data_IF_337094009794
#
_entry.id   IF_337094009794
#
_cell.length_a   1.000
_cell.length_b   1.000
_cell.length_c   1.000
_cell.angle_alpha   90.00
_cell.angle_beta   90.00
_cell.angle_gamma   90.00
#
_symmetry.space_group_name_H-M   'P 1'
#
loop_
_entity.id
_entity.type
_entity.pdbx_description
1 polymer ?
#
# COMPACT_ATOMS: atom_id res chain seq x y z
N UNK A 1 59.64 13.76 8.04
CA UNK A 1 58.66 14.38 9.15
C UNK A 1 57.27 14.28 8.19
N UNK A 2 56.70 12.86 8.93
CA UNK A 2 55.04 12.80 9.27
C UNK A 2 54.54 13.67 10.19
N UNK A 3 53.66 14.26 9.39
CA UNK A 3 53.12 15.22 10.22
C UNK A 3 51.93 14.42 11.12
N UNK A 4 51.40 15.23 11.97
CA UNK A 4 50.62 13.71 13.16
C UNK A 4 49.25 13.87 12.55
N UNK A 5 48.95 12.38 12.34
CA UNK A 5 47.57 11.51 12.14
C UNK A 5 46.59 12.74 12.34
N UNK A 6 45.80 13.29 11.81
CA UNK A 6 44.22 13.83 11.90
C UNK A 6 43.28 12.60 12.58
N UNK A 7 42.92 13.39 14.24
CA UNK A 7 41.94 12.21 15.09
C UNK A 7 40.87 11.77 13.81
N UNK A 8 40.73 10.83 13.83
CA UNK A 8 39.40 10.11 13.52
C UNK A 8 38.30 10.85 14.00
N UNK A 9 36.82 10.64 13.38
CA UNK A 9 35.74 11.52 13.72
C UNK A 9 35.13 11.33 14.60
N UNK A 10 35.50 10.33 15.19
CA UNK A 10 35.63 9.26 16.18
C UNK A 10 36.30 9.61 17.26
N UNK A 11 36.45 10.48 18.48
CA UNK A 11 36.71 10.52 19.96
C UNK A 11 35.63 9.78 20.89
N UNK A 12 36.08 8.83 21.67
CA UNK A 12 35.12 7.94 22.57
C UNK A 12 35.41 9.22 24.27
N UNK A 13 35.84 9.75 24.26
CA UNK A 13 35.99 10.59 25.47
C UNK A 13 35.28 11.97 25.44
N UNK A 14 35.44 12.36 24.12
CA UNK A 14 34.70 13.36 23.92
C UNK A 14 33.29 13.71 24.10
N UNK A 15 32.70 15.19 24.67
CA UNK A 15 31.31 15.28 25.10
C UNK A 15 30.25 14.89 23.90
N UNK A 16 29.48 14.25 23.93
CA UNK A 16 28.31 14.00 23.24
C UNK A 16 27.85 14.63 22.33
N UNK A 17 27.61 16.45 22.17
CA UNK A 17 27.37 17.36 21.77
C UNK A 17 28.75 18.21 20.46
N UNK A 18 30.03 17.61 20.83
CA UNK A 18 31.03 17.90 20.08
C UNK A 18 31.37 16.84 18.89
N UNK A 19 31.04 15.54 19.46
CA UNK A 19 31.16 14.31 18.94
C UNK A 19 29.95 14.68 17.70
N UNK A 20 28.78 14.55 17.66
CA UNK A 20 27.48 15.01 16.68
C UNK A 20 28.31 16.05 16.10
N UNK A 21 28.54 17.54 16.66
CA UNK A 21 28.89 18.22 15.75
C UNK A 21 29.80 17.96 14.67
N UNK A 22 30.80 17.03 15.13
CA UNK A 22 32.08 16.39 14.27
C UNK A 22 31.71 15.41 13.28
N UNK A 23 30.63 15.12 13.31
CA UNK A 23 29.70 13.91 12.35
C UNK A 23 29.00 14.75 11.82
N UNK A 24 28.44 15.91 11.77
CA UNK A 24 27.37 16.71 11.20
C UNK A 24 28.16 17.59 10.29
N UNK A 25 29.63 18.14 10.78
CA UNK A 25 30.87 18.19 9.95
C UNK A 25 31.12 17.92 9.15
N UNK A 26 31.02 16.34 9.32
CA UNK A 26 31.75 15.11 8.30
C UNK A 26 30.39 14.85 7.18
N UNK A 27 29.21 15.06 7.51
CA UNK A 27 28.52 14.96 6.66
C UNK A 27 27.97 15.97 5.62
N UNK A 28 27.99 16.92 6.54
CA UNK A 28 27.97 18.28 5.42
C UNK A 28 29.01 18.52 4.00
N UNK A 29 30.32 17.70 4.97
CA UNK A 29 31.99 18.08 3.73
C UNK A 29 31.53 16.94 2.52
N UNK A 30 31.13 15.77 2.73
CA UNK A 30 30.82 14.64 2.58
C UNK A 30 29.84 15.14 1.45
N UNK A 31 28.96 15.53 1.55
CA UNK A 31 27.74 15.82 0.55
C UNK A 31 28.02 16.88 0.25
N UNK A 32 28.75 18.02 0.22
CA UNK A 32 28.76 18.84 -0.29
C UNK A 32 29.80 18.35 -1.31
N UNK A 33 31.09 17.32 -1.32
CA UNK A 33 32.14 16.46 -2.22
C UNK A 33 31.03 16.12 -2.99
N UNK A 34 30.05 15.31 -3.08
CA UNK A 34 29.55 14.45 -4.03
C UNK A 34 28.24 15.37 -5.11
N UNK A 35 28.24 16.51 -4.28
CA UNK A 35 26.98 17.25 -5.42
C UNK A 35 27.84 18.50 -5.76
N UNK A 36 28.96 18.75 -5.60
CA UNK A 36 29.49 19.75 -6.28
C UNK A 36 29.29 21.21 -5.76
N UNK A 37 29.03 21.17 -4.50
CA UNK A 37 27.92 22.53 -4.35
C UNK A 37 28.37 23.11 -3.37
N UNK A 38 30.20 23.36 -3.43
CA UNK A 38 31.08 23.84 -2.65
C UNK A 38 31.07 23.26 -0.99
N UNK A 39 32.06 24.29 -0.18
CA UNK A 39 32.14 23.63 1.27
C UNK A 39 31.28 24.88 2.09
N UNK A 40 29.89 24.78 1.26
CA UNK A 40 28.60 25.64 1.90
C UNK A 40 28.62 24.47 2.62
N UNK A 41 27.79 25.25 4.09
CA UNK A 41 27.11 24.28 5.07
C UNK A 41 25.68 23.57 4.71
N UNK A 42 24.96 22.41 4.03
CA UNK A 42 23.65 22.13 3.62
C UNK A 42 22.98 22.40 4.40
N UNK A 43 21.41 22.58 3.76
CA UNK A 43 20.24 22.90 4.75
C UNK A 43 20.17 21.16 4.93
N UNK A 44 20.56 20.90 6.44
CA UNK A 44 20.16 19.75 7.56
C UNK A 44 18.79 19.79 7.42
N UNK A 45 17.84 20.53 6.77
CA UNK A 45 16.35 20.28 7.35
C UNK A 45 15.82 19.27 6.16
N UNK A 46 16.92 19.44 4.81
CA UNK A 46 16.14 19.42 3.06
C UNK A 46 16.87 17.94 3.41
N UNK A 47 16.11 16.97 2.44
CA UNK A 47 16.79 15.47 1.94
C UNK A 47 18.18 15.73 1.28
N UNK A 48 18.49 14.34 1.13
CA UNK A 48 19.39 14.13 0.17
C UNK A 48 19.10 14.72 -1.28
N UNK A 49 17.96 14.18 -1.72
CA UNK A 49 17.80 14.13 -3.01
C UNK A 49 17.07 15.92 -3.76
N UNK A 50 16.67 16.90 -2.72
CA UNK A 50 16.32 18.20 -2.69
C UNK A 50 17.94 19.00 -2.63
N UNK A 51 18.86 18.15 -1.52
CA UNK A 51 20.27 18.27 -2.24
C UNK A 51 21.12 18.20 -3.62
N UNK A 52 19.73 17.42 -4.17
CA UNK A 52 20.41 16.80 -5.55
C UNK A 52 21.48 15.76 -5.61
N UNK A 53 20.98 14.86 -4.52
CA UNK A 53 21.81 13.44 -4.62
C UNK A 53 20.86 12.57 -5.54
N UNK A 54 21.27 11.82 -6.48
CA UNK A 54 20.57 11.30 -7.59
C UNK A 54 21.17 9.78 -6.77
N UNK A 55 20.58 8.13 -6.98
CA UNK A 55 21.36 7.32 -6.72
C UNK A 55 22.70 6.78 -6.79
N UNK A 56 23.01 7.36 -7.72
CA UNK A 56 25.00 7.19 -7.81
C UNK A 56 25.31 8.04 -6.82
N UNK A 57 25.46 9.26 -6.59
CA UNK A 57 25.74 10.15 -5.50
C UNK A 57 25.28 9.45 -4.73
N UNK A 58 24.65 8.78 -4.16
CA UNK A 58 24.23 8.42 -2.89
C UNK A 58 24.83 7.18 -2.56
N UNK A 59 25.32 6.63 -3.32
CA UNK A 59 26.37 5.26 -3.02
C UNK A 59 27.72 5.84 -3.22
N UNK A 60 28.08 7.00 -3.90
CA UNK A 60 29.30 7.65 -3.56
C UNK A 60 29.15 8.37 -2.13
N UNK A 61 28.14 9.08 -2.00
CA UNK A 61 28.23 9.58 -0.29
C UNK A 61 28.15 8.12 1.18
N UNK A 62 27.85 7.41 0.90
CA UNK A 62 27.52 6.20 1.31
C UNK A 62 29.20 5.97 1.74
N UNK A 63 29.79 5.45 0.53
CA UNK A 63 31.48 5.15 0.46
C UNK A 63 32.13 5.70 0.77
N UNK A 64 32.43 7.05 1.07
CA UNK A 64 33.07 8.02 1.55
C UNK A 64 32.93 8.42 2.98
N UNK A 65 31.81 8.38 3.27
CA UNK A 65 31.41 8.40 4.94
C UNK A 65 31.72 6.74 5.77
N UNK A 66 31.72 5.70 4.54
CA UNK A 66 32.10 4.93 5.43
C UNK A 66 34.01 4.77 5.51
N UNK A 67 34.10 4.92 4.51
CA UNK A 67 36.02 5.08 4.48
C UNK A 67 35.99 6.05 5.77
N UNK A 68 35.61 7.47 5.84
CA UNK A 68 36.02 8.81 7.09
C UNK A 68 35.51 8.15 8.45
N UNK A 69 34.58 7.22 8.38
CA UNK A 69 34.04 6.66 9.62
C UNK A 69 35.12 5.14 10.27
N UNK A 70 35.73 4.85 9.30
CA UNK A 70 36.49 3.55 9.57
C UNK A 70 35.34 2.16 10.04
N UNK A 71 34.43 2.42 9.33
CA UNK A 71 32.76 1.54 9.50
C UNK A 71 32.57 0.71 8.05
N UNK A 72 31.82 0.09 7.84
CA UNK A 72 30.55 -0.35 6.93
C UNK A 72 29.67 0.38 7.87
N UNK A 73 29.01 1.22 6.01
CA UNK A 73 27.39 1.31 6.35
C UNK A 73 26.87 0.71 5.60
N UNK A 74 25.64 0.20 6.27
CA UNK A 74 24.29 -0.35 5.15
C UNK A 74 24.01 0.41 4.16
N UNK A 75 23.92 -0.04 2.93
CA UNK A 75 23.43 0.93 2.10
C UNK A 75 22.15 1.82 2.11
N UNK A 76 21.11 0.83 2.90
CA UNK A 76 19.89 0.84 3.86
C UNK A 76 20.08 2.46 4.71
N UNK A 77 20.68 2.70 5.15
CA UNK A 77 21.15 3.88 6.25
C UNK A 77 21.04 4.65 5.60
N UNK A 78 21.74 5.35 4.37
CA UNK A 78 20.94 6.41 3.59
C UNK A 78 20.00 6.79 3.19
N UNK A 79 19.43 5.44 2.81
CA UNK A 79 17.96 6.16 2.45
C UNK A 79 16.75 6.16 3.79
N UNK A 80 17.00 4.83 4.97
CA UNK A 80 16.22 5.26 6.14
C UNK A 80 16.45 6.38 7.01
N UNK A 81 17.55 7.53 6.47
CA UNK A 81 18.31 8.60 7.20
C UNK A 81 18.37 10.05 6.18
N UNK A 82 17.03 10.17 5.64
CA UNK A 82 16.89 10.77 4.44
C UNK A 82 17.69 12.33 4.34
N UNK A 83 18.04 12.68 5.86
CA UNK A 83 18.45 14.36 5.93
C UNK A 83 19.54 14.25 6.45
N UNK A 84 20.56 15.17 6.07
CA UNK A 84 21.91 15.21 6.59
C UNK A 84 22.00 15.34 8.38
N UNK A 85 20.86 15.79 8.68
CA UNK A 85 20.97 15.70 10.29
C UNK A 85 20.82 14.18 11.06
N UNK A 86 19.20 13.36 10.23
CA UNK A 86 18.97 12.17 10.37
C UNK A 86 20.11 11.68 10.25
N UNK A 87 20.82 11.73 9.54
CA UNK A 87 22.49 10.81 9.19
C UNK A 87 23.27 10.81 9.99
N UNK A 88 23.52 12.13 10.76
CA UNK A 88 24.25 12.35 11.69
C UNK A 88 24.24 11.60 12.96
N UNK A 89 22.77 11.59 13.20
CA UNK A 89 22.26 11.08 14.60
C UNK A 89 22.48 9.37 13.95
N UNK A 90 22.26 8.84 13.05
CA UNK A 90 22.25 7.47 12.84
C UNK A 90 24.09 6.93 13.12
N UNK A 91 24.78 8.24 12.37
CA UNK A 91 26.44 7.63 12.57
C UNK A 91 26.76 7.28 14.16
N UNK A 92 26.14 8.57 14.73
CA UNK A 92 26.67 9.00 16.20
C UNK A 92 26.09 7.53 16.75
N UNK A 93 24.80 6.75 16.99
CA UNK A 93 23.97 5.61 17.40
C UNK A 93 25.15 4.75 16.82
N UNK A 94 25.62 4.28 15.58
CA UNK A 94 26.47 2.92 15.12
C UNK A 94 28.10 3.43 15.39
N UNK A 95 28.07 4.72 15.75
CA UNK A 95 30.04 4.71 16.22
C UNK A 95 29.83 4.56 18.02
N UNK A 96 29.03 4.72 18.60
CA UNK A 96 28.94 5.27 20.41
C UNK A 96 29.26 3.49 20.69
N UNK A 97 30.15 3.06 21.42
CA UNK A 97 30.68 2.18 21.99
C UNK A 97 29.42 1.67 22.99
N UNK A 98 28.35 0.35 22.63
CA UNK A 98 27.95 -0.39 23.21
C UNK A 98 28.36 -1.12 24.60
N UNK A 99 28.32 -0.04 25.49
CA UNK A 99 28.28 -0.67 27.10
C UNK A 99 27.11 -1.74 26.97
N UNK A 100 27.89 -2.58 27.66
CA UNK A 100 26.84 -3.80 28.13
C UNK A 100 25.72 -3.37 28.61
N UNK A 101 24.63 -4.31 28.06
CA UNK A 101 22.89 -3.89 28.44
C UNK A 101 22.86 -3.85 29.95
N UNK A 102 22.35 -2.75 29.98
CA UNK A 102 21.19 -2.62 31.27
C UNK A 102 20.41 -1.42 31.24
N UNK A 103 19.66 -0.85 30.29
CA UNK A 103 18.08 0.10 30.95
C UNK A 103 17.54 0.87 29.38
N UNK A 104 16.05 0.68 29.51
CA UNK A 104 15.72 0.55 28.35
C UNK A 104 15.40 1.95 28.42
N UNK A 105 16.25 2.54 26.66
CA UNK A 105 15.73 3.81 26.15
C UNK A 105 14.28 4.85 27.05
N UNK A 106 14.03 5.83 26.84
CA UNK A 106 13.01 6.38 27.72
C UNK A 106 12.05 6.74 26.82
N UNK A 107 11.28 6.02 27.70
CA UNK A 107 9.27 5.67 27.62
C UNK A 107 8.71 7.23 27.67
N UNK A 108 8.38 7.88 26.77
CA UNK A 108 7.19 8.42 26.91
C UNK A 108 6.15 8.19 28.43
N UNK A 109 6.00 8.65 29.73
CA UNK A 109 5.17 7.86 30.49
C UNK A 109 3.70 7.30 29.52
N UNK A 110 3.52 6.08 30.26
CA UNK A 110 2.58 5.15 29.98
C UNK A 110 1.26 5.90 30.87
N UNK A 111 0.48 6.69 30.17
CA UNK A 111 -0.89 7.25 30.97
C UNK A 111 -1.29 5.94 31.26
N UNK A 112 -0.90 5.63 32.12
CA UNK A 112 -1.66 4.34 33.31
C UNK A 112 -3.28 4.41 32.58
N UNK A 113 -3.65 4.10 32.00
CA UNK A 113 -5.06 3.58 31.95
C UNK A 113 -5.61 1.78 32.51
N UNK A 114 -6.20 2.52 33.53
CA UNK A 114 -6.63 1.73 34.36
C UNK A 114 -7.08 0.53 33.88
N UNK A 115 -7.12 -0.97 33.87
CA UNK A 115 -8.32 -2.16 33.45
C UNK A 115 -9.30 -1.91 34.40
N UNK A 116 -10.21 -1.04 34.28
CA UNK A 116 -12.08 -1.02 34.01
C UNK A 116 -12.69 -0.59 32.74
N UNK A 117 -13.46 -1.25 32.73
CA UNK A 117 -14.18 -2.02 31.67
C UNK A 117 -13.68 -1.76 30.45
N UNK A 118 -13.92 -3.06 29.41
CA UNK A 118 -13.40 -3.04 28.22
C UNK A 118 -14.56 -2.23 27.28
N UNK A 119 -13.72 -1.07 26.69
CA UNK A 119 -13.80 0.12 26.32
C UNK A 119 -14.83 -0.57 24.63
N UNK A 120 -15.48 0.00 24.47
CA UNK A 120 -15.86 -0.17 22.64
C UNK A 120 -14.56 0.11 21.60
N UNK A 121 -13.27 0.42 22.37
CA UNK A 121 -12.02 1.03 21.36
C UNK A 121 -11.24 -0.72 20.83
N UNK A 122 -11.40 -1.60 22.06
CA UNK A 122 -11.08 -2.42 22.18
C UNK A 122 -11.97 -4.61 21.65
N UNK A 123 -12.92 -3.47 20.51
CA UNK A 123 -13.88 -5.07 20.10
C UNK A 123 -13.18 -5.24 19.10
N UNK A 124 -12.96 -6.64 19.12
CA UNK A 124 -12.53 -7.09 17.81
C UNK A 124 -13.40 -7.47 16.81
N UNK A 125 -13.28 -7.18 15.25
CA UNK A 125 -13.95 -7.49 13.84
C UNK A 125 -13.60 -8.86 13.80
N UNK A 126 -15.46 -9.24 13.84
CA UNK A 126 -15.52 -10.54 12.91
C UNK A 126 -15.73 -10.42 11.20
N UNK A 127 -14.82 -11.08 10.80
CA UNK A 127 -14.77 -11.26 9.15
C UNK A 127 -15.63 -12.21 9.37
N UNK A 128 -17.31 -11.80 8.78
CA UNK A 128 -18.67 -13.07 8.55
C UNK A 128 -18.40 -13.43 7.53
N UNK A 129 -18.02 -13.06 6.08
CA UNK A 129 -17.59 -13.58 5.10
C UNK A 129 -16.98 -13.00 3.97
N UNK A 130 -16.37 -13.40 2.67
CA UNK A 130 -15.85 -12.67 1.63
C UNK A 130 -16.01 -13.28 0.58
N UNK A 131 -16.14 -12.31 -0.60
CA UNK A 131 -16.35 -12.66 -2.04
C UNK A 131 -15.21 -11.66 -2.98
N UNK A 132 -14.92 -12.21 -4.18
CA UNK A 132 -13.87 -11.98 -4.85
C UNK A 132 -14.10 -12.52 -5.89
N UNK A 133 -12.92 -11.65 -7.37
CA UNK A 133 -12.95 -11.79 -8.49
C UNK A 133 -10.98 -11.69 -8.72
N UNK A 134 -11.03 -12.50 -9.29
CA UNK A 134 -9.27 -12.85 -9.75
C UNK A 134 -8.79 -13.33 -10.80
N UNK A 135 -7.66 -12.85 -11.35
CA UNK A 135 -7.24 -13.70 -12.72
C UNK A 135 -7.04 -15.33 -12.50
N UNK A 136 -6.74 -15.92 -13.64
CA UNK A 136 -7.37 -17.63 -13.18
C UNK A 136 -8.65 -18.09 -13.48
N UNK A 137 -9.58 -17.29 -13.41
CA UNK A 137 -10.66 -17.70 -13.28
C UNK A 137 -11.48 -17.79 -12.00
N UNK A 138 -10.57 -17.15 -11.30
CA UNK A 138 -11.25 -17.13 -9.82
C UNK A 138 -12.47 -16.35 -9.22
N UNK A 139 -13.60 -17.05 -8.85
CA UNK A 139 -14.84 -16.23 -9.08
C UNK A 139 -15.14 -16.61 -7.45
N UNK A 140 -14.09 -17.20 -6.67
CA UNK A 140 -14.55 -17.63 -4.93
C UNK A 140 -13.38 -17.89 -4.02
N UNK A 141 -13.50 -17.05 -2.96
CA UNK A 141 -12.54 -17.44 -1.73
C UNK A 141 -11.92 -19.14 -2.06
N UNK A 142 -12.83 -20.40 -1.48
CA UNK A 142 -12.66 -21.37 -2.15
C UNK A 142 -11.46 -21.71 -3.74
N UNK A 143 -11.89 -21.18 -4.68
CA UNK A 143 -11.23 -21.34 -5.66
C UNK A 143 -9.90 -21.02 -5.93
N UNK A 144 -9.49 -19.52 -5.10
CA UNK A 144 -8.54 -18.88 -4.75
C UNK A 144 -7.80 -19.61 -3.80
N UNK A 145 -8.16 -20.07 -2.51
CA UNK A 145 -7.74 -21.31 -1.91
C UNK A 145 -6.97 -22.72 -2.78
N UNK A 146 -7.69 -22.61 -3.54
CA UNK A 146 -7.00 -24.36 -4.69
C UNK A 146 -6.09 -23.67 -5.26
N UNK A 147 -5.55 -22.10 -5.90
CA UNK A 147 -5.03 -21.54 -6.78
C UNK A 147 -3.73 -21.90 -6.02
N UNK A 148 -3.81 -20.84 -4.96
CA UNK A 148 -2.58 -20.45 -3.78
C UNK A 148 -2.35 -21.82 -3.24
N UNK A 149 -3.00 -22.83 -2.88
CA UNK A 149 -2.23 -24.15 -2.33
C UNK A 149 -1.56 -25.20 -3.60
N UNK A 150 -2.69 -25.17 -4.57
CA UNK A 150 -1.80 -26.04 -5.92
C UNK A 150 -0.50 -25.12 -6.37
N UNK A 151 -0.09 -23.71 -5.99
CA UNK A 151 1.37 -22.93 -5.91
C UNK A 151 1.07 -22.69 -7.99
N UNK A 152 -0.19 -22.53 -8.37
CA UNK A 152 -0.54 -22.06 -9.87
C UNK A 152 -0.43 -20.45 -10.14
N UNK A 153 -0.16 -20.50 -11.13
CA UNK A 153 0.52 -18.71 -11.51
C UNK A 153 -0.73 -18.56 -12.44
N UNK A 154 -1.44 -17.61 -11.82
CA UNK A 154 -2.58 -16.87 -12.93
C UNK A 154 -2.28 -15.83 -13.83
N UNK A 155 -0.70 -15.34 -14.19
CA UNK A 155 -0.71 -14.67 -15.26
C UNK A 155 -0.84 -15.35 -16.24
N UNK A 156 -1.75 -14.32 -17.38
CA UNK A 156 -1.91 -14.84 -18.15
C UNK A 156 -1.28 -13.39 -19.51
N UNK A 157 -1.56 -13.61 -20.93
CA UNK A 157 -1.41 -12.44 -21.77
C UNK A 157 -1.87 -11.32 -21.56
N UNK A 158 -1.55 -10.19 -22.27
CA UNK A 158 -2.53 -9.17 -22.62
C UNK A 158 -3.80 -9.19 -22.99
N UNK A 159 -5.15 -8.74 -22.56
CA UNK A 159 -6.53 -8.90 -22.88
C UNK A 159 -7.10 -8.25 -24.32
N UNK A 160 -7.54 -9.44 -25.09
CA UNK A 160 -7.61 -9.37 -26.47
C UNK A 160 -8.62 -8.69 -26.37
N UNK A 161 -10.28 -8.65 -25.62
CA UNK A 161 -11.13 -8.38 -25.40
C UNK A 161 -11.67 -6.44 -25.77
N UNK A 162 -10.35 -5.43 -25.11
CA UNK A 162 -10.87 -4.76 -24.89
C UNK A 162 -10.35 -3.54 -25.62
N UNK A 163 -10.16 -3.92 -26.89
CA UNK A 163 -10.16 -2.93 -28.24
C UNK A 163 -8.57 -2.25 -27.99
N UNK A 164 -7.48 -2.72 -27.36
CA UNK A 164 -5.95 -2.81 -27.02
C UNK A 164 -5.44 -2.93 -28.77
N UNK A 165 -4.99 -2.00 -29.36
CA UNK A 165 -3.82 -2.16 -30.11
C UNK A 165 -2.65 -2.72 -29.51
N UNK A 166 -2.13 -4.31 -29.69
CA UNK A 166 -1.43 -4.88 -29.19
C UNK A 166 -0.08 -5.29 -29.69
N UNK A 167 -0.02 -4.31 -30.56
CA UNK A 167 1.01 -4.55 -31.86
C UNK A 167 1.46 -3.41 -31.46
N UNK A 168 0.81 -1.89 -32.05
CA UNK A 168 1.26 -0.74 -31.60
C UNK A 168 1.64 -0.75 -29.89
N UNK A 169 1.55 -1.13 -28.81
CA UNK A 169 1.33 -1.28 -27.70
C UNK A 169 3.08 -1.83 -27.34
N UNK A 170 3.18 -3.09 -27.99
CA UNK A 170 4.41 -3.68 -27.62
C UNK A 170 5.50 -3.47 -28.40
N UNK A 171 6.89 -3.01 -27.56
CA UNK A 171 8.40 -2.67 -28.42
C UNK A 171 9.29 -2.90 -27.19
N UNK A 172 10.59 -3.28 -27.60
CA UNK A 172 11.71 -3.85 -26.59
C UNK A 172 12.26 -2.65 -26.05
N UNK A 173 12.00 -1.75 -26.94
CA UNK A 173 12.91 -0.20 -25.92
C UNK A 173 12.24 0.30 -25.14
N UNK A 174 12.65 0.36 -23.54
CA UNK A 174 12.24 0.75 -22.68
C UNK A 174 12.01 2.26 -22.75
N UNK A 175 12.63 2.92 -23.64
CA UNK A 175 12.29 4.78 -23.56
C UNK A 175 11.39 4.94 -24.66
N UNK A 176 11.06 4.16 -25.49
CA UNK A 176 10.28 4.37 -26.40
C UNK A 176 8.71 4.67 -25.67
N UNK A 177 7.97 6.23 -26.21
CA UNK A 177 6.76 7.01 -25.76
C UNK A 177 5.69 5.81 -25.96
N UNK A 178 4.78 5.62 -25.10
CA UNK A 178 3.28 5.25 -25.57
C UNK A 178 3.66 3.47 -25.78
N UNK A 179 4.43 2.83 -25.79
CA UNK A 179 4.84 1.69 -25.63
C UNK A 179 4.97 0.75 -24.30
N UNK A 180 4.79 -0.71 -23.88
CA UNK A 180 5.04 -1.61 -23.02
C UNK A 180 6.01 -2.59 -23.33
N UNK A 181 6.93 -3.04 -22.56
CA UNK A 181 7.81 -4.10 -22.49
C UNK A 181 7.09 -5.41 -22.33
N UNK A 182 6.59 -5.36 -21.34
CA UNK A 182 5.76 -6.27 -20.48
C UNK A 182 4.68 -6.87 -21.26
N UNK A 183 4.44 -7.77 -21.26
CA UNK A 183 3.24 -8.55 -22.90
C UNK A 183 2.17 -9.47 -21.36
N UNK A 184 2.03 -9.91 -20.44
CA UNK A 184 1.53 -10.68 -19.36
C UNK A 184 1.43 -10.34 -18.23
N UNK A 185 0.17 -10.23 -17.75
CA UNK A 185 -0.31 -9.69 -16.35
C UNK A 185 -1.63 -11.14 -15.15
N UNK A 186 -2.48 -10.52 -15.03
CA UNK A 186 -3.12 -10.70 -14.04
C UNK A 186 -4.19 -10.36 -14.71
N UNK A 187 -4.98 -10.78 -15.31
CA UNK A 187 -6.61 -10.19 -15.58
C UNK A 187 -8.11 -10.77 -15.81
N UNK A 188 -8.31 -10.41 -15.48
CA UNK A 188 -10.18 -10.45 -15.52
C UNK A 188 -10.92 -10.49 -16.63
N UNK A 189 -10.82 -11.67 -17.32
CA UNK A 189 -11.08 -11.17 -18.86
C UNK A 189 -12.85 -11.31 -19.15
N UNK A 190 -13.39 -11.78 -18.43
CA UNK A 190 -15.03 -11.50 -17.87
C UNK A 190 -15.13 -9.99 -17.52
N UNK A 191 -14.07 -9.01 -16.99
CA UNK A 191 -14.51 -7.93 -16.15
C UNK A 191 -15.42 -6.85 -17.08
N UNK A 192 -15.46 -7.41 -18.74
CA UNK A 192 -16.97 -6.44 -19.12
C UNK A 192 -18.63 -7.02 -19.02
N UNK A 193 -18.30 -8.35 -18.17
CA UNK A 193 -20.00 -9.41 -17.88
C UNK A 193 -20.10 -8.45 -16.98
N UNK A 194 -21.59 -8.61 -16.92
CA UNK A 194 -22.70 -7.87 -15.71
C UNK A 194 -23.86 -8.43 -15.71
N UNK A 195 -24.63 -8.51 -14.76
CA UNK A 195 -26.30 -8.71 -14.64
C UNK A 195 -26.68 -7.63 -14.42
N UNK A 196 -27.17 -6.35 -15.41
CA UNK A 196 -27.65 -5.26 -15.00
C UNK A 196 -28.83 -5.33 -14.76
N UNK A 197 -29.96 -6.25 -15.49
CA UNK A 197 -30.97 -6.58 -14.94
C UNK A 197 -31.19 -7.19 -13.72
N UNK A 198 -30.85 -7.71 -13.49
CA UNK A 198 -30.62 -8.27 -11.83
C UNK A 198 -30.74 -7.15 -10.85
N UNK A 199 -29.55 -6.12 -11.20
CA UNK A 199 -29.33 -5.00 -10.16
C UNK A 199 -30.63 -3.60 -10.37
N UNK A 200 -31.38 -3.68 -11.72
CA UNK A 200 -32.62 -2.77 -12.24
C UNK A 200 -32.00 -1.60 -12.62
N UNK A 201 -30.77 -2.00 -13.26
CA UNK A 201 -29.81 -0.87 -14.07
C UNK A 201 -30.08 -1.41 -15.58
N UNK A 202 -30.56 0.19 -16.29
CA UNK A 202 -30.51 -0.46 -17.98
C UNK A 202 -29.06 -0.45 -18.45
N UNK A 203 -29.28 -1.18 -19.79
CA UNK A 203 -27.85 -1.57 -20.62
C UNK A 203 -27.35 -0.21 -21.13
N UNK A 204 -28.07 0.80 -20.91
CA UNK A 204 -27.33 2.14 -21.53
C UNK A 204 -26.97 2.97 -19.97
N UNK A 205 -27.45 2.32 -18.76
CA UNK A 205 -26.40 3.14 -17.63
C UNK A 205 -25.61 1.99 -17.72
N UNK A 206 -25.54 0.42 -17.42
CA UNK A 206 -24.28 -0.69 -17.47
C UNK A 206 -22.94 -0.38 -18.56
N UNK A 207 -23.41 0.03 -19.50
CA UNK A 207 -22.52 0.37 -20.57
C UNK A 207 -21.58 1.75 -20.22
N UNK A 208 -22.08 2.18 -19.56
CA UNK A 208 -21.59 3.88 -18.90
C UNK A 208 -21.01 3.64 -17.59
N UNK A 209 -21.06 2.27 -17.14
CA UNK A 209 -20.28 2.02 -15.72
C UNK A 209 -19.12 1.22 -16.22
N UNK A 210 -17.99 2.25 -15.29
CA UNK A 210 -16.69 1.25 -14.70
C UNK A 210 -16.65 0.17 -14.39
N UNK A 211 -16.19 -0.97 -14.83
CA UNK A 211 -16.13 -2.29 -14.77
C UNK A 211 -15.98 -2.52 -12.49
N UNK A 212 -14.92 -1.56 -12.49
CA UNK A 212 -14.81 -1.89 -10.79
C UNK A 212 -16.10 -1.52 -10.17
N UNK A 213 -16.72 -0.76 -10.62
CA UNK A 213 -18.06 -0.37 -9.97
C UNK A 213 -19.37 -1.62 -10.02
N UNK A 214 -19.15 -1.95 -11.08
CA UNK A 214 -20.05 -3.22 -11.42
C UNK A 214 -19.53 -4.51 -10.65
N UNK A 215 -18.10 -5.03 -10.68
CA UNK A 215 -17.57 -6.01 -10.08
C UNK A 215 -18.05 -6.05 -8.52
N UNK A 216 -17.72 -4.66 -8.05
CA UNK A 216 -18.21 -4.38 -6.47
C UNK A 216 -19.53 -4.59 -6.38
N UNK A 217 -20.74 -3.84 -6.82
CA UNK A 217 -21.80 -4.31 -6.92
C UNK A 217 -22.28 -5.76 -6.53
N UNK A 218 -21.55 -7.50 -7.46
CA UNK A 218 -21.82 -7.86 -7.82
C UNK A 218 -21.12 -9.02 -6.21
N UNK A 219 -19.49 -8.60 -6.18
CA UNK A 219 -19.15 -9.01 -5.02
C UNK A 219 -19.11 -8.38 -3.44
N UNK A 220 -20.36 -7.34 -3.44
CA UNK A 220 -21.26 -6.60 -2.20
C UNK A 220 -22.23 -7.70 -2.07
N UNK A 221 -22.66 -8.21 -3.27
CA UNK A 221 -24.15 -9.11 -3.07
C UNK A 221 -23.61 -10.43 -2.47
N UNK A 222 -22.74 -10.98 -3.17
CA UNK A 222 -22.17 -12.26 -2.92
C UNK A 222 -21.66 -12.56 -1.65
N UNK A 223 -20.81 -11.51 -0.96
CA UNK A 223 -20.81 -11.53 0.63
C UNK A 223 -21.69 -11.42 1.30
N UNK A 224 -22.79 -10.97 1.35
CA UNK A 224 -23.87 -10.75 1.95
C UNK A 224 -24.64 -11.91 1.88
N UNK A 225 -25.03 -12.54 0.73
CA UNK A 225 -25.53 -13.96 0.53
C UNK A 225 -24.87 -15.03 1.05
N UNK A 226 -23.02 -15.22 1.21
CA UNK A 226 -22.25 -16.21 2.25
C UNK A 226 -22.34 -16.11 3.03
N UNK A 227 -22.70 -14.96 3.90
CA UNK A 227 -22.99 -14.75 5.19
C UNK A 227 -24.84 -14.67 5.95
N UNK A 228 -25.45 -15.07 4.41
CA UNK A 228 -26.71 -15.42 4.78
C UNK A 228 -27.74 -14.87 5.11
N UNK A 229 -27.25 -13.23 4.90
CA UNK A 229 -28.22 -12.07 4.87
C UNK A 229 -28.94 -11.97 3.61
N UNK A 230 -30.44 -11.69 3.36
CA UNK A 230 -30.67 -11.06 2.54
C UNK A 230 -30.83 -9.55 1.97
N UNK A 231 -30.63 -8.96 0.88
CA UNK A 231 -30.59 -7.92 0.49
C UNK A 231 -31.89 -6.90 1.46
N UNK A 232 -32.95 -7.64 1.41
CA UNK A 232 -34.05 -7.28 2.49
C UNK A 232 -33.90 -6.74 3.85
N UNK A 233 -32.98 -7.87 4.12
CA UNK A 233 -32.57 -7.62 5.80
C UNK A 233 -31.74 -6.57 6.25
N UNK A 234 -30.77 -5.91 5.37
CA UNK A 234 -29.99 -4.87 5.42
C UNK A 234 -30.69 -3.51 4.85
N UNK A 235 -31.23 -3.28 4.37
CA UNK A 235 -31.67 -2.46 3.74
C UNK A 235 -32.64 -1.38 4.46
N UNK A 236 -32.38 -0.12 4.51
CA UNK A 236 -32.47 0.86 5.72
C UNK A 236 -31.89 0.63 6.89
N UNK A 237 -30.85 -0.10 7.12
CA UNK A 237 -29.71 -0.24 8.08
C UNK A 237 -28.68 0.72 8.28
N UNK A 238 -28.14 0.58 9.14
CA UNK A 238 -26.71 1.79 9.35
C UNK A 238 -25.44 0.91 8.51
N UNK A 239 -25.75 -0.03 7.95
CA UNK A 239 -24.38 -0.40 7.14
C UNK A 239 -23.74 0.34 6.06
N UNK A 240 -22.12 0.23 6.49
CA UNK A 240 -21.31 1.18 5.66
C UNK A 240 -20.77 0.45 4.75
N UNK A 241 -20.69 0.98 4.03
CA UNK A 241 -19.41 0.92 2.73
C UNK A 241 -18.10 1.68 2.50
N UNK A 242 -17.36 0.87 2.59
CA UNK A 242 -15.99 1.19 2.39
C UNK A 242 -15.40 0.47 1.32
N UNK A 243 -14.47 1.17 0.50
CA UNK A 243 -14.10 0.93 -0.89
C UNK A 243 -13.02 1.57 -1.43
N UNK A 244 -11.88 0.49 -1.24
CA UNK A 244 -10.30 1.58 -2.06
C UNK A 244 -10.67 1.13 -3.52
N UNK A 245 -10.48 2.13 -4.59
CA UNK A 245 -10.65 2.27 -5.50
C UNK A 245 -10.01 3.72 -6.16
N UNK A 246 -9.00 3.32 -7.38
CA UNK A 246 -8.19 4.37 -7.86
C UNK A 246 -8.92 4.83 -9.19
N UNK A 247 -9.09 6.16 -9.81
CA UNK A 247 -9.76 6.35 -10.83
C UNK A 247 -8.80 5.81 -12.12
N UNK A 248 -10.04 5.49 -13.04
CA UNK A 248 -9.67 4.61 -13.89
C UNK A 248 -10.10 5.37 -15.37
N UNK A 249 -9.54 5.35 -16.91
CA UNK A 249 -9.90 5.57 -17.98
C UNK A 249 -10.90 4.57 -18.70
N UNK A 250 -11.96 4.54 -18.31
CA UNK A 250 -13.10 4.13 -18.32
C UNK A 250 -13.93 4.96 -19.27
N UNK A 251 -14.50 4.43 -20.55
CA UNK A 251 -15.02 5.61 -21.44
C UNK A 251 -14.56 6.39 -21.96
N UNK A 252 -15.55 7.63 -23.17
CA UNK A 252 -15.36 8.50 -23.57
C UNK A 252 -14.71 9.62 -23.05
N UNK A 253 -13.83 10.04 -22.97
CA UNK A 253 -13.96 11.63 -22.16
C UNK A 253 -14.76 12.63 -22.24
N UNK A 254 -15.63 12.95 -21.34
CA UNK A 254 -16.25 13.82 -21.31
C UNK A 254 -16.52 15.22 -21.48
N UNK A 255 -15.02 15.55 -21.96
CA UNK A 255 -15.15 16.72 -23.15
C UNK A 255 -15.20 16.37 -24.31
N UNK A 256 -15.59 15.03 -25.21
CA UNK A 256 -15.87 14.63 -26.28
C UNK A 256 -16.89 14.62 -26.70
N UNK A 257 -18.29 15.09 -25.96
CA UNK A 257 -19.65 15.48 -26.34
C UNK A 257 -20.07 14.86 -27.35
N UNK A 258 -19.71 13.26 -27.31
CA UNK A 258 -20.46 12.63 -28.45
C UNK A 258 -21.06 11.35 -28.35
N UNK A 259 -21.38 11.07 -27.12
CA UNK A 259 -22.47 9.18 -26.80
C UNK A 259 -23.60 9.78 -25.98
N UNK A 260 -24.67 8.98 -26.39
CA UNK A 260 -25.58 8.36 -25.84
C UNK A 260 -25.76 7.97 -24.56
N UNK A 261 -24.95 7.93 -23.73
CA UNK A 261 -24.74 7.43 -22.54
C UNK A 261 -24.64 8.84 -21.68
N UNK A 262 -24.34 9.90 -22.31
CA UNK A 262 -24.03 11.11 -21.59
C UNK A 262 -24.20 11.97 -20.28
N UNK A 263 -25.63 10.98 -19.63
CA UNK A 263 -26.01 11.56 -18.63
C UNK A 263 -25.74 10.18 -17.42
N UNK A 264 -25.07 9.20 -17.73
CA UNK A 264 -24.56 8.58 -17.11
C UNK A 264 -22.91 8.17 -16.87
N UNK A 265 -22.51 8.88 -17.92
CA UNK A 265 -20.89 8.80 -17.59
C UNK A 265 -19.99 10.04 -16.31
N UNK A 266 -20.80 10.39 -16.05
CA UNK A 266 -21.09 11.15 -14.88
C UNK A 266 -20.38 9.95 -13.71
N UNK A 267 -21.95 9.73 -13.18
CA UNK A 267 -21.86 8.55 -12.04
C UNK A 267 -21.40 7.50 -12.71
N UNK A 268 -21.01 6.84 -14.16
CA UNK A 268 -20.45 5.71 -14.10
C UNK A 268 -18.66 5.68 -14.12
N UNK A 269 -18.35 6.61 -14.16
CA UNK A 269 -16.83 6.81 -13.61
C UNK A 269 -16.50 7.70 -12.65
N UNK A 270 -17.22 8.45 -11.77
CA UNK A 270 -16.64 8.76 -10.71
C UNK A 270 -16.50 7.65 -9.50
N UNK A 271 -15.16 7.84 -8.82
CA UNK A 271 -15.01 7.01 -8.24
C UNK A 271 -15.61 6.78 -6.75
N UNK A 272 -16.39 7.47 -6.25
CA UNK A 272 -16.95 8.16 -4.79
C UNK A 272 -18.47 7.27 -5.29
N UNK A 273 -18.82 7.37 -6.50
CA UNK A 273 -20.56 6.48 -7.03
C UNK A 273 -19.74 4.87 -6.49
N UNK A 274 -18.74 4.29 -6.95
CA UNK A 274 -18.28 3.08 -6.37
C UNK A 274 -19.16 2.29 -5.29
N UNK A 275 -18.52 3.44 -3.98
CA UNK A 275 -19.56 2.84 -3.00
C UNK A 275 -20.62 3.39 -2.46
N UNK A 276 -21.26 4.32 -2.99
CA UNK A 276 -22.05 4.75 -3.13
C UNK A 276 -23.19 4.41 -3.94
N UNK A 277 -22.84 3.40 -5.00
CA UNK A 277 -23.55 3.05 -5.69
C UNK A 277 -23.99 1.09 -5.09
N UNK A 278 -23.29 0.49 -4.47
CA UNK A 278 -23.75 -0.68 -3.47
C UNK A 278 -24.36 0.13 -2.27
N UNK A 279 -23.99 1.26 -2.03
CA UNK A 279 -24.98 1.72 -0.31
C UNK A 279 -26.62 1.89 -0.96
N UNK A 280 -27.06 2.34 -2.37
CA UNK A 280 -28.41 3.07 -2.75
C UNK A 280 -28.99 1.49 -3.87
N UNK A 281 -28.22 0.84 -4.51
CA UNK A 281 -28.98 -0.58 -4.43
C UNK A 281 -29.34 -1.47 -3.54
N UNK A 282 -28.48 -1.41 -2.53
CA UNK A 282 -28.86 -2.50 -1.51
C UNK A 282 -29.72 -1.49 -0.60
N UNK A 283 -29.35 -0.23 -0.47
CA UNK A 283 -30.44 0.53 0.09
C UNK A 283 -30.50 0.28 1.45
N UNK A 284 -29.13 0.97 1.93
CA UNK A 284 -28.22 0.79 2.96
C UNK A 284 -27.84 2.58 3.68
N UNK A 285 -27.89 2.84 4.83
CA UNK A 285 -28.21 3.98 5.35
C UNK A 285 -26.92 4.51 6.22
N UNK A 286 -25.63 3.93 6.48
CA UNK A 286 -24.38 3.92 6.64
C UNK A 286 -23.65 4.86 6.03
N UNK A 287 -22.15 5.08 6.22
CA UNK A 287 -21.30 5.92 5.98
C UNK A 287 -20.82 4.93 4.33
N UNK A 288 -21.01 5.98 3.30
CA UNK A 288 -20.72 5.07 1.90
C UNK A 288 -19.11 5.99 1.23
N UNK A 289 -17.81 5.76 1.66
CA UNK A 289 -16.94 5.81 1.50
C UNK A 289 -16.06 5.48 0.80
N UNK A 290 -15.60 5.93 -0.47
CA UNK A 290 -14.28 5.34 -0.99
C UNK A 290 -12.61 6.26 -1.03
N UNK A 291 -11.74 5.34 -0.79
CA UNK A 291 -10.50 5.95 -0.53
C UNK A 291 -9.81 5.63 -1.89
N UNK A 292 -8.54 6.74 -2.08
CA UNK A 292 -7.61 6.32 -2.90
C UNK A 292 -6.00 6.49 -2.02
N UNK A 293 -5.73 5.77 -1.58
CA UNK A 293 -4.05 5.45 -1.21
C UNK A 293 -3.11 4.95 -2.14
N UNK A 294 -3.69 5.01 -3.27
CA UNK A 294 -2.43 3.92 -4.19
C UNK A 294 -2.94 2.25 -3.60
N UNK A 295 -1.82 1.62 -3.61
CA UNK A 295 -1.75 0.56 -3.05
C UNK A 295 -2.27 -0.67 -2.03
N UNK A 296 -2.80 0.93 -1.22
CA UNK A 296 -3.02 0.12 0.30
C UNK A 296 -4.24 0.51 0.25
N UNK A 297 -5.16 1.06 -0.72
CA UNK A 297 -6.58 1.34 -0.72
C UNK A 297 -7.13 0.27 -0.15
N UNK A 298 -7.63 -0.34 -0.12
CA UNK A 298 -8.06 -1.66 0.46
C UNK A 298 -8.16 -1.85 1.94
N UNK A 299 -6.82 -1.67 2.48
CA UNK A 299 -6.94 -1.81 3.72
C UNK A 299 -6.68 -0.58 4.48
N UNK A 300 -6.71 0.67 4.16
CA UNK A 300 -7.08 1.98 4.21
C UNK A 300 -8.95 1.58 4.86
N UNK A 301 -9.04 1.84 3.81
CA UNK A 301 -10.83 1.12 3.97
C UNK A 301 -11.33 0.10 5.20
N UNK A 302 -10.52 -0.87 4.76
CA UNK A 302 -10.52 -2.05 5.92
C UNK A 302 -10.27 -1.03 7.33
N UNK A 303 -9.95 -0.43 7.85
CA UNK A 303 -9.26 0.39 8.87
C UNK A 303 -10.24 1.32 9.08
N UNK A 304 -10.77 1.93 8.12
CA UNK A 304 -12.32 2.92 8.37
C UNK A 304 -13.65 2.30 8.93
N UNK A 305 -13.73 1.25 8.28
CA UNK A 305 -14.85 0.26 8.58
C UNK A 305 -14.80 -0.24 9.75
N UNK A 306 -13.09 -0.66 10.25
CA UNK A 306 -13.10 -0.80 11.72
C UNK A 306 -13.72 -0.17 12.62
N UNK A 307 -12.89 1.17 12.14
CA UNK A 307 -13.54 2.09 13.35
C UNK A 307 -14.59 2.58 13.51
N UNK A 308 -15.45 2.62 12.35
CA UNK A 308 -16.69 2.74 12.37
C UNK A 308 -17.52 1.84 13.07
N UNK A 309 -17.47 0.08 12.89
CA UNK A 309 -18.30 -0.45 13.65
C UNK A 309 -17.71 -0.01 15.47
N UNK A 310 -16.46 0.01 15.67
CA UNK A 310 -16.25 0.21 16.97
C UNK A 310 -16.55 1.56 17.47
N UNK A 311 -16.76 2.41 17.01
CA UNK A 311 -17.83 3.68 17.38
C UNK A 311 -19.05 3.52 17.43
N UNK A 312 -19.53 2.77 17.07
CA UNK A 312 -21.00 1.92 16.87
C UNK A 312 -21.80 3.16 15.76
N UNK A 313 -20.68 3.18 14.89
CA UNK A 313 -21.46 4.44 13.84
C UNK A 313 -22.29 3.40 12.76
N UNK A 314 -21.40 2.20 12.32
CA UNK A 314 -22.06 1.43 11.69
C UNK A 314 -22.04 -0.21 12.75
N UNK A 315 -23.42 -0.67 12.32
CA UNK A 315 -23.54 -2.41 12.86
C UNK A 315 -23.06 -3.47 11.70
N UNK A 316 -23.02 -3.05 10.89
CA UNK A 316 -22.44 -4.17 9.47
C UNK A 316 -21.64 -3.43 8.41
N UNK A 317 -20.51 -3.91 8.14
CA UNK A 317 -20.08 -2.79 6.92
C UNK A 317 -18.72 -3.98 6.00
N UNK A 318 -19.24 -2.78 4.50
CA UNK A 318 -18.90 -3.39 3.29
C UNK A 318 -17.20 -2.97 3.44
N UNK A 319 -15.96 -3.78 3.25
CA UNK A 319 -15.08 -3.41 3.34
C UNK A 319 -14.48 -3.69 2.31
N UNK A 320 -13.44 -3.41 1.09
CA UNK A 320 -12.88 -4.00 0.07
C UNK A 320 -12.37 -2.80 -1.02
N UNK A 321 -11.89 -3.38 -2.03
CA UNK A 321 -11.55 -2.90 -3.28
C UNK A 321 -11.55 -3.41 -4.40
N UNK A 322 -11.41 -2.43 -5.71
CA UNK A 322 -11.21 -3.12 -6.83
C UNK A 322 -10.50 -2.17 -7.96
N UNK A 323 -9.08 -2.86 -8.59
CA UNK A 323 -8.92 -2.51 -10.02
C UNK A 323 -9.22 -3.56 -11.13
N UNK A 324 -9.90 -2.51 -12.01
CA UNK A 324 -9.62 -3.25 -13.48
C UNK A 324 -8.74 -2.23 -14.28
N UNK A 325 -8.11 -2.71 -15.08
CA UNK A 325 -7.38 -1.99 -16.17
C UNK A 325 -8.45 -1.68 -17.61
N UNK A 326 -8.92 -0.66 -17.88
CA UNK A 326 -9.82 -0.69 -19.44
C UNK A 326 -9.14 -0.78 -20.06
N UNK A 327 -7.49 0.22 -19.80
CA UNK A 327 -7.11 1.26 -21.17
C UNK A 327 -5.40 0.46 -21.20
N UNK A 328 -4.62 0.49 -21.55
CA UNK A 328 -3.38 0.22 -21.00
C UNK A 328 -2.58 1.49 -20.63
N UNK A 329 -2.90 2.51 -19.94
CA UNK A 329 -2.34 3.59 -19.96
C UNK A 329 -1.31 3.14 -18.86
N UNK A 330 -1.98 2.32 -17.80
CA UNK A 330 -1.11 2.12 -16.44
C UNK A 330 0.19 1.43 -16.81
N UNK A 331 -0.24 0.24 -17.68
CA UNK A 331 1.11 -0.61 -18.20
C UNK A 331 2.03 0.72 -18.86
N UNK A 332 1.34 1.66 -19.65
CA UNK A 332 2.84 1.98 -20.26
C UNK A 332 3.11 2.94 -19.16
N UNK A 333 2.76 3.72 -18.13
CA UNK A 333 3.22 4.78 -16.97
C UNK A 333 4.39 4.01 -16.46
N UNK A 334 3.58 3.01 -16.11
CA UNK A 334 4.74 1.99 -15.41
C UNK A 334 6.03 1.76 -15.97
N UNK A 335 5.79 1.35 -17.37
CA UNK A 335 6.64 0.88 -17.98
C UNK A 335 7.88 1.76 -18.04
N UNK A 336 7.46 3.11 -18.46
CA UNK A 336 8.39 4.32 -18.69
C UNK A 336 9.52 4.70 -17.63
N UNK A 337 8.45 4.50 -16.12
CA UNK A 337 9.22 4.26 -14.86
C UNK A 337 10.61 3.15 -14.63
N UNK A 338 10.48 1.79 -15.63
CA UNK A 338 11.23 0.79 -15.35
C UNK A 338 10.60 0.15 -14.36
N UNK A 339 9.72 -0.13 -13.73
CA UNK A 339 9.07 -0.33 -12.52
C UNK A 339 8.34 -2.13 -12.56
N UNK A 340 7.90 -2.30 -13.97
CA UNK A 340 7.61 -3.12 -13.75
C UNK A 340 8.33 -4.29 -14.41
N UNK A 341 8.26 -5.94 -14.08
CA UNK A 341 8.71 -6.82 -14.36
C UNK A 341 8.78 -7.40 -16.13
N UNK A 342 9.42 -7.80 -16.74
CA UNK A 342 9.69 -7.78 -18.23
C UNK A 342 8.36 -9.06 -18.02
N UNK A 343 8.22 -10.11 -17.50
CA UNK A 343 7.73 -11.38 -17.76
C UNK A 343 6.20 -11.30 -16.75
N UNK A 344 6.00 -10.08 -16.35
CA UNK A 344 4.39 -9.97 -15.41
C UNK A 344 4.04 -10.50 -14.27
N UNK A 345 5.75 -10.77 -13.75
CA UNK A 345 5.23 -11.58 -12.73
C UNK A 345 6.20 -11.01 -11.34
N UNK A 346 5.29 -10.85 -10.39
CA UNK A 346 5.57 -10.15 -8.73
C UNK A 346 6.69 -11.75 -8.57
N UNK A 347 8.75 -11.08 -8.34
CA UNK A 347 9.20 -12.05 -8.16
C UNK A 347 9.49 -11.89 -6.18
N UNK A 348 8.75 -11.82 -5.61
CA UNK A 348 8.69 -11.60 -4.08
C UNK A 348 9.83 -11.91 -3.68
N UNK A 349 10.65 -11.22 -2.91
CA UNK A 349 12.27 -11.67 -2.00
C UNK A 349 13.01 -12.85 -2.96
N UNK A 350 12.52 -12.85 -4.06
CA UNK A 350 13.53 -13.55 -4.82
C UNK A 350 14.82 -12.48 -5.05
N UNK A 351 16.35 -12.89 -5.22
CA UNK A 351 17.44 -12.98 -6.08
C UNK A 351 16.98 -12.09 -7.57
N UNK A 352 16.43 -12.78 -8.43
CA UNK A 352 15.77 -12.68 -9.73
C UNK A 352 14.78 -11.71 -9.50
N UNK A 353 14.37 -10.79 -8.57
CA UNK A 353 13.51 -9.58 -8.76
C UNK A 353 13.85 -8.59 -9.37
N UNK A 354 12.63 -8.39 -10.50
CA UNK A 354 13.23 -7.08 -11.47
C UNK A 354 11.94 -6.15 -11.93
N UNK A 355 11.01 -6.16 -10.65
CA UNK A 355 10.15 -5.35 -11.27
C UNK A 355 8.62 -5.74 -10.33
N UNK A 356 7.62 -5.28 -10.95
CA UNK A 356 5.96 -5.60 -10.05
C UNK A 356 5.32 -6.50 -11.60
N UNK A 357 4.53 -7.29 -11.14
CA UNK A 357 3.46 -7.71 -12.79
C UNK A 357 2.10 -6.73 -12.20
N UNK A 358 1.50 -6.11 -12.82
CA UNK A 358 0.34 -5.88 -13.32
C UNK A 358 -0.69 -6.85 -12.93
N UNK A 359 -1.71 -7.25 -12.13
CA UNK A 359 -2.88 -7.06 -12.26
C UNK A 359 -4.20 -6.80 -11.60
N UNK A 360 -5.44 -7.33 -12.16
CA UNK A 360 -6.75 -6.84 -11.73
C UNK A 360 -7.29 -7.94 -10.85
N UNK A 361 -8.59 -7.26 -10.24
CA UNK A 361 -9.28 -8.20 -9.01
C UNK A 361 -9.77 -7.35 -8.14
N UNK A 362 -10.92 -7.61 -7.38
CA UNK A 362 -12.35 -6.96 -6.49
C UNK A 362 -12.28 -8.32 -5.41
N UNK A 363 -12.13 -7.41 -4.07
CA UNK A 363 -12.62 -8.08 -3.29
C UNK A 363 -13.17 -7.14 -2.30
N UNK A 364 -14.10 -8.24 -1.31
CA UNK A 364 -15.13 -7.50 -0.13
C UNK A 364 -14.94 -8.28 0.75
N UNK A 365 -14.96 -7.76 1.82
CA UNK A 365 -15.23 -8.44 3.13
C UNK A 365 -16.54 -7.92 4.02
N UNK A 366 -17.62 -8.81 4.33
CA UNK A 366 -17.95 -8.56 5.36
C UNK A 366 -17.96 -8.36 6.76
N UNK A 367 -18.49 -7.25 7.27
CA UNK A 367 -17.70 -7.01 8.80
C UNK A 367 -18.77 -6.77 9.75
N UNK A 368 -18.43 -7.25 10.78
CA UNK A 368 -19.28 -7.07 12.49
C UNK A 368 -18.55 -6.65 13.52
N UNK A 369 -18.59 -6.25 14.69
CA UNK A 369 -18.24 -6.61 15.90
C UNK A 369 -18.62 -7.54 16.36
N UNK A 370 -17.18 -8.53 16.39
CA UNK A 370 -17.18 -10.02 16.97
C UNK A 370 -18.34 -10.22 18.35
N UNK A 371 -18.51 -9.28 19.14
CA UNK A 371 -19.40 -9.37 20.25
C UNK A 371 -21.26 -9.69 19.31
N UNK A 372 -21.45 -8.97 18.15
CA UNK A 372 -22.39 -8.96 17.39
C UNK A 372 -22.42 -10.44 16.44
N UNK A 373 -21.88 -10.63 15.99
CA UNK A 373 -21.45 -11.73 15.44
C UNK A 373 -21.52 -13.17 15.91
N UNK A 374 -21.64 -13.56 17.32
CA UNK A 374 -21.80 -14.12 18.36
C UNK A 374 -22.89 -14.25 19.05
N UNK A 375 -23.80 -12.96 19.35
CA UNK A 375 -24.99 -12.60 19.91
C UNK A 375 -25.97 -12.87 18.70
N UNK A 376 -25.97 -12.83 17.45
CA UNK A 376 -26.33 -13.16 16.18
C UNK A 376 -26.62 -14.17 15.68
N UNK A 377 -25.36 -15.01 15.81
CA UNK A 377 -25.04 -16.35 15.54
C UNK A 377 -24.45 -16.71 13.95
N UNK A 378 -23.94 -15.45 13.67
CA UNK A 378 -23.21 -14.88 11.94
C UNK A 378 -22.22 -16.41 12.18
N UNK A 379 -21.74 -16.32 11.52
CA UNK A 379 -20.39 -17.08 10.61
C UNK A 379 -19.12 -16.11 11.13
N UNK A 380 -18.09 -16.70 11.77
CA UNK A 380 -16.58 -16.06 12.32
C UNK A 380 -15.48 -16.59 11.40
N UNK A 381 -15.60 -16.24 10.21
CA UNK A 381 -14.11 -17.12 9.10
C UNK A 381 -12.85 -16.01 9.81
N UNK A 382 -13.10 -15.35 10.27
CA UNK A 382 -11.66 -14.82 10.61
C UNK A 382 -11.98 -13.38 11.80
N UNK A 383 -10.62 -13.22 12.60
CA UNK A 383 -10.86 -11.94 13.24
C UNK A 383 -9.66 -10.34 13.01
N UNK A 384 -10.48 -9.67 13.33
CA UNK A 384 -8.97 -8.39 13.18
C UNK A 384 -8.72 -8.09 14.54
N UNK A 385 -7.78 -7.71 15.00
CA UNK A 385 -7.25 -7.33 15.95
C UNK A 385 -7.17 -6.02 15.84
N UNK A 386 -6.62 -5.25 14.89
CA UNK A 386 -6.14 -4.06 15.07
C UNK A 386 -5.80 -3.66 13.34
N UNK A 387 -5.61 -2.45 12.73
CA UNK A 387 -5.25 -1.97 11.77
C UNK A 387 -4.75 -0.61 11.90
N UNK A 388 -3.26 -0.42 11.50
CA UNK A 388 -3.19 0.74 12.01
C UNK A 388 -2.40 1.36 10.35
N UNK A 389 -2.43 2.40 10.06
CA UNK A 389 -1.99 3.46 8.76
C UNK A 389 -1.30 4.38 9.62
N UNK A 390 0.03 4.84 8.74
CA UNK A 390 0.64 6.24 8.99
C UNK A 390 1.20 6.43 7.71
N UNK A 391 2.01 7.11 7.50
CA UNK A 391 2.88 7.83 6.12
C UNK A 391 4.59 7.58 6.53
N UNK A 392 5.37 7.69 5.66
CA UNK A 392 6.31 7.56 5.12
C UNK A 392 7.22 9.48 5.85
N UNK A 393 6.59 9.96 5.64
CA UNK A 393 7.05 11.65 5.79
C UNK A 393 7.78 11.91 4.27
N UNK A 394 8.89 12.29 5.50
CA UNK A 394 10.20 12.99 4.05
C UNK A 394 10.61 11.60 3.52
N UNK A 395 11.05 11.14 2.98
CA UNK A 395 11.52 9.69 2.32
C UNK A 395 12.33 10.51 1.31
N UNK A 396 13.20 9.30 0.91
CA UNK A 396 14.56 9.36 0.01
C UNK A 396 13.84 9.61 -1.35
N UNK A 397 12.80 10.51 -1.79
CA UNK A 397 11.89 10.45 -2.78
C UNK A 397 10.43 10.22 -2.97
N UNK A 398 9.92 10.65 -3.30
CA UNK A 398 8.32 10.50 -3.22
C UNK A 398 7.83 9.35 -3.28
N UNK A 399 8.40 8.42 -4.11
CA UNK A 399 7.47 6.87 -4.38
C UNK A 399 8.77 5.89 -3.57
N UNK A 400 9.56 6.87 -2.80
CA UNK A 400 10.81 5.88 -2.23
C UNK A 400 10.19 4.92 -0.96
N UNK A 401 10.15 3.71 -0.20
CA UNK A 401 9.83 3.38 0.70
C UNK A 401 10.59 3.45 1.71
N UNK A 402 9.73 3.97 3.02
CA UNK A 402 10.85 4.13 4.61
C UNK A 402 10.52 2.97 5.60
N UNK A 403 11.98 1.96 6.22
CA UNK A 403 11.36 1.01 6.61
C UNK A 403 11.55 1.46 7.64
N UNK A 404 12.06 2.37 8.00
CA UNK A 404 11.35 2.93 10.26
C UNK A 404 10.04 3.40 10.36
N UNK A 405 9.16 3.83 8.74
CA UNK A 405 7.44 4.10 9.00
C UNK A 405 7.30 2.89 8.92
N UNK A 406 7.76 1.65 8.15
CA UNK A 406 6.76 0.23 8.08
C UNK A 406 7.31 -0.20 9.41
N UNK A 407 8.32 -0.10 10.11
CA UNK A 407 8.24 -0.98 11.48
C UNK A 407 7.90 -0.25 12.75
N UNK A 408 7.89 1.08 12.16
CA UNK A 408 6.72 1.69 13.50
C UNK A 408 5.12 1.56 13.38
N UNK A 409 4.66 1.31 11.89
CA UNK A 409 3.25 1.03 12.03
C UNK A 409 2.72 -0.73 11.95
N UNK A 410 3.86 -1.65 11.99
CA UNK A 410 3.82 -2.94 12.44
C UNK A 410 4.06 -2.86 14.10
N UNK A 411 4.37 -1.77 14.66
CA UNK A 411 4.20 -2.14 16.36
C UNK A 411 3.52 -1.41 16.66
N UNK A 412 2.66 -0.23 15.85
CA UNK A 412 1.53 0.55 16.63
C UNK A 412 0.15 -0.70 16.07
N UNK A 413 0.25 -1.60 15.24
CA UNK A 413 -0.90 -2.45 14.97
C UNK A 413 -0.53 -3.37 16.23
N UNK A 414 0.26 -3.80 16.23
CA UNK A 414 0.33 -4.79 17.47
C UNK A 414 0.46 -4.51 18.71
N UNK A 415 0.34 -3.25 19.05
CA UNK A 415 -0.01 -2.02 20.60
C UNK A 415 -1.25 -2.08 20.17
N UNK A 416 -1.67 -1.71 19.57
CA UNK A 416 -3.39 -1.80 19.31
C UNK A 416 -3.74 -3.01 19.31
N UNK A 417 -3.18 -4.19 18.98
CA UNK A 417 -3.88 -5.46 19.53
C UNK A 417 -3.48 -6.04 20.21
N UNK A 418 -2.82 -5.36 21.06
CA UNK A 418 -2.46 -5.82 22.65
C UNK A 418 -1.98 -7.10 22.65
N UNK A 419 -0.96 -7.54 21.43
CA UNK A 419 -0.06 -8.45 21.13
C UNK A 419 1.77 -8.43 21.11
N UNK A 420 2.62 -9.31 21.10
CA UNK A 420 3.84 -9.39 20.57
C UNK A 420 4.19 -9.46 19.67
N UNK A 421 5.70 -9.03 18.87
CA UNK A 421 5.95 -9.77 17.73
C UNK A 421 6.01 -11.47 17.53
N UNK A 422 5.98 -12.11 18.98
CA UNK A 422 6.12 -13.51 19.28
C UNK A 422 4.27 -14.10 19.01
N UNK A 423 3.83 -13.27 18.75
CA UNK A 423 2.11 -13.73 18.94
C UNK A 423 2.09 -13.84 17.59
N UNK A 424 2.73 -13.18 16.40
CA UNK A 424 2.29 -14.03 15.15
C UNK A 424 3.20 -14.48 14.02
N UNK A 425 2.50 -15.73 13.79
CA UNK A 425 3.17 -16.83 13.12
C UNK A 425 3.62 -16.50 12.12
N UNK A 426 2.56 -15.54 10.87
CA UNK A 426 3.32 -15.79 9.81
C UNK A 426 3.08 -14.03 9.23
N UNK A 427 3.65 -13.40 8.13
CA UNK A 427 3.50 -12.33 7.66
C UNK A 427 3.26 -12.45 6.32
N UNK A 428 1.63 -12.08 5.78
CA UNK A 428 1.25 -11.58 4.57
C UNK A 428 2.34 -10.33 4.17
N UNK A 429 3.26 -10.36 3.12
CA UNK A 429 4.03 -8.86 2.84
C UNK A 429 3.01 -8.21 1.79
N UNK A 430 3.77 -7.01 1.84
CA UNK A 430 3.61 -5.92 0.00
C UNK A 430 4.38 -6.85 -0.72
N UNK A 431 5.44 -7.57 -0.93
CA UNK A 431 6.37 -8.22 -1.53
C UNK A 431 6.10 -8.28 -3.03
N UNK A 432 6.60 -6.51 -3.30
CA UNK A 432 6.11 -6.42 -4.80
C UNK A 432 6.76 -7.20 -5.87
N UNK A 433 7.99 -7.74 -5.48
CA UNK A 433 9.12 -8.37 -6.20
C UNK A 433 10.31 -7.09 -6.87
N UNK A 434 10.44 -6.12 -6.11
CA UNK A 434 11.08 -4.99 -6.21
C UNK A 434 12.12 -4.69 -5.90
N UNK A 435 13.76 -4.96 -6.67
CA UNK A 435 14.93 -4.63 -5.91
C UNK A 435 15.16 -3.72 -4.90
N UNK A 436 14.53 -2.60 -4.84
CA UNK A 436 14.28 -1.53 -3.65
C UNK A 436 13.46 -1.92 -2.38
N UNK A 437 12.30 -2.67 -2.98
CA UNK A 437 10.97 -2.67 -1.78
C UNK A 437 11.42 -3.53 -0.76
N UNK A 438 11.56 -4.64 -1.72
CA UNK A 438 11.45 -6.10 -0.87
C UNK A 438 12.62 -6.35 -0.13
N UNK A 439 14.15 -5.53 -0.06
CA UNK A 439 14.69 -5.69 0.82
C UNK A 439 14.73 -4.64 2.19
N UNK A 440 13.87 -3.85 1.97
CA UNK A 440 13.63 -2.40 2.90
C UNK A 440 12.31 -3.19 3.95
N UNK A 441 11.13 -3.59 3.33
CA UNK A 441 10.15 -4.82 3.60
C UNK A 441 11.03 -6.02 4.58
#
# INVERSE_FOLDING_TARGET
>A
PAGPARPGPYAPDAPEHEVRQRLARLVDAETAAVTGTGTAAADRSLTFAELGLDSVLAVQLRNRLAAAVGQDIGIATLFDHPTPRALTDALYDLLRPRAQDTAPDAQLPPEQREPGAGHAADEPIAVVAMALRLPGGVHTPEQFWELLSGGQDAVSGLPTNRGWDLEALGHPDPKRQGTVRQRSGGFLHDAPDFDADFFGISPREALAMDPQQRLLLEVSWEALERAGFSPESVRGTPTGVFTGVIAQEYGPRLADGGTDVGGYLVTGTTTSVASGRIAYTLGLEGPAVTVDTACSSSLVALQLACRSLRAGETDLALAGGATVMPTPGMLVDFSRLGALAPDGRCKAFSADADGFGMAEGAGVLLLERLSDARRLGHPVVGVIRAVAVNQDGASNGLSAPNGRAQARVIRQALAEAGLTPADVDAVEAHGTGTRLGDPIE
#
